data_IF_041952344753
#
_entry.id   IF_041952344753
#
_cell.length_a   1.000
_cell.length_b   1.000
_cell.length_c   1.000
_cell.angle_alpha   90.00
_cell.angle_beta   90.00
_cell.angle_gamma   90.00
#
_symmetry.space_group_name_H-M   'P 1'
#
loop_
_entity.id
_entity.type
_entity.pdbx_description
1 polymer ?
#
# COMPACT_ATOMS: atom_id res chain seq x y z
N UNK A 1 16.53 -0.08 -0.33
CA UNK A 1 15.15 -0.07 -0.06
C UNK A 1 14.57 1.15 -0.74
N UNK A 2 15.23 2.29 0.44
CA UNK A 2 14.40 3.72 0.34
C UNK A 2 14.17 4.71 -0.51
N UNK A 3 14.71 4.35 -2.03
CA UNK A 3 14.54 4.71 -3.31
C UNK A 3 12.83 4.50 -3.48
N UNK A 4 12.32 3.52 -3.16
CA UNK A 4 10.75 3.30 -3.74
C UNK A 4 9.97 4.37 -2.45
N UNK A 5 10.34 4.40 -1.11
CA UNK A 5 9.66 4.66 -0.18
C UNK A 5 8.92 6.00 -0.76
N UNK A 6 7.53 5.89 -0.15
CA UNK A 6 6.73 7.07 0.03
C UNK A 6 6.56 7.83 -1.51
N UNK A 7 6.93 7.22 -2.73
CA UNK A 7 6.80 7.39 -4.19
C UNK A 7 5.95 6.40 -4.67
N UNK A 8 4.72 6.78 -4.87
CA UNK A 8 3.86 6.01 -5.49
C UNK A 8 4.02 5.60 -6.75
N UNK A 9 4.79 6.45 -7.69
CA UNK A 9 5.13 6.37 -9.12
C UNK A 9 5.86 5.21 -9.12
N UNK A 10 7.17 5.46 -8.72
CA UNK A 10 8.17 4.22 -8.84
C UNK A 10 7.83 2.71 -7.75
N UNK A 11 7.06 3.10 -7.21
CA UNK A 11 6.15 1.91 -6.84
C UNK A 11 5.25 1.08 -7.67
N UNK A 12 4.62 2.49 -8.74
CA UNK A 12 3.74 1.58 -9.87
C UNK A 12 4.52 0.82 -10.71
N UNK A 13 5.81 1.75 -10.65
CA UNK A 13 6.79 1.27 -12.04
C UNK A 13 7.58 0.08 -11.56
N UNK A 14 7.47 -0.40 -10.39
CA UNK A 14 8.16 -1.38 -9.74
C UNK A 14 7.07 -2.96 -9.80
N UNK A 15 5.39 -2.59 -9.63
CA UNK A 15 4.92 -3.25 -9.61
C UNK A 15 4.62 -4.32 -11.32
N UNK A 16 4.73 -2.96 -11.87
CA UNK A 16 4.80 -3.30 -13.08
C UNK A 16 5.79 -4.05 -13.89
N UNK A 17 6.88 -3.96 -13.73
CA UNK A 17 8.08 -4.55 -13.62
C UNK A 17 7.84 -5.95 -13.54
N UNK A 18 7.73 -5.98 -12.15
CA UNK A 18 8.02 -7.16 -11.97
C UNK A 18 6.86 -8.00 -11.94
N UNK A 19 5.72 -7.79 -12.68
CA UNK A 19 4.13 -8.02 -12.79
C UNK A 19 3.43 -8.72 -10.94
N UNK A 20 4.10 -7.68 -10.35
CA UNK A 20 3.01 -7.87 -8.87
C UNK A 20 1.40 -7.09 -9.19
N UNK A 21 0.76 -8.20 -9.01
CA UNK A 21 -0.75 -7.61 -9.07
C UNK A 21 -1.05 -6.62 -8.29
N UNK A 22 -1.10 -5.52 -8.65
CA UNK A 22 -1.66 -3.95 -8.26
C UNK A 22 -3.07 -3.66 -9.05
N UNK A 23 -3.55 -2.03 -8.24
CA UNK A 23 -4.82 -1.87 -9.26
C UNK A 23 -4.46 -1.05 -10.64
N UNK A 24 -5.39 -1.15 -11.99
CA UNK A 24 -5.08 -0.64 -12.62
C UNK A 24 -4.49 1.31 -12.47
N UNK A 25 -3.34 1.19 -13.11
CA UNK A 25 -2.56 3.16 -12.87
C UNK A 25 -2.05 3.36 -14.27
N UNK A 26 -2.82 4.58 -14.23
CA UNK A 26 -2.20 5.55 -15.67
C UNK A 26 -1.45 6.51 -14.89
N UNK A 27 -0.56 6.85 -15.11
CA UNK A 27 0.53 8.07 -14.86
C UNK A 27 0.84 8.83 -15.93
N UNK A 28 0.26 10.56 -15.84
CA UNK A 28 0.23 11.37 -17.01
C UNK A 28 1.30 12.40 -16.56
N UNK A 29 2.42 13.20 -17.36
CA UNK A 29 2.84 14.13 -17.37
C UNK A 29 2.46 15.61 -18.29
N UNK A 30 1.22 14.76 -19.38
CA UNK A 30 0.65 15.70 -20.33
C UNK A 30 -0.82 15.73 -20.10
N UNK A 31 -1.27 17.26 -19.35
CA UNK A 31 -2.73 17.31 -19.24
C UNK A 31 -3.88 17.30 -20.48
N UNK A 32 -3.08 17.19 -21.65
CA UNK A 32 -4.04 16.58 -23.07
C UNK A 32 -4.23 15.03 -23.10
N UNK A 33 -2.98 14.50 -22.63
CA UNK A 33 -3.03 12.62 -22.74
C UNK A 33 -4.19 12.40 -21.20
N UNK A 34 -3.45 13.01 -20.27
CA UNK A 34 -4.54 12.69 -18.99
C UNK A 34 -5.94 12.80 -19.35
N UNK A 35 -6.73 14.10 -20.04
CA UNK A 35 -7.88 14.60 -20.63
C UNK A 35 -8.18 13.27 -21.49
N UNK A 36 -7.77 12.91 -22.64
CA UNK A 36 -8.58 11.94 -23.31
C UNK A 36 -8.79 10.84 -22.39
N UNK A 37 -7.88 10.37 -21.20
CA UNK A 37 -8.13 9.32 -20.81
C UNK A 37 -9.44 9.50 -20.00
N UNK A 38 -9.19 10.50 -19.48
CA UNK A 38 -10.65 11.04 -18.68
C UNK A 38 -11.43 10.68 -19.13
N UNK A 39 -12.00 11.27 -20.70
CA UNK A 39 -13.53 11.30 -21.25
C UNK A 39 -13.61 9.34 -21.34
N UNK A 40 -12.59 8.95 -21.44
CA UNK A 40 -13.11 7.47 -21.17
C UNK A 40 -13.05 6.27 -20.29
N UNK A 41 -12.41 7.10 -19.10
CA UNK A 41 -12.87 5.97 -18.00
C UNK A 41 -14.08 5.61 -17.28
N UNK A 42 -13.64 4.61 -16.57
CA UNK A 42 -14.51 3.84 -15.76
C UNK A 42 -14.66 4.52 -14.37
N UNK A 43 -15.55 5.36 -14.19
CA UNK A 43 -15.70 6.28 -12.98
C UNK A 43 -16.81 5.07 -11.41
N UNK A 44 -16.36 5.33 -10.60
CA UNK A 44 -15.29 6.18 -10.13
C UNK A 44 -13.61 5.47 -10.13
N UNK A 45 -13.14 6.75 -9.83
CA UNK A 45 -11.79 6.66 -10.38
C UNK A 45 -11.10 6.98 -9.28
N UNK A 46 -9.79 6.92 -8.70
CA UNK A 46 -8.87 7.29 -7.45
C UNK A 46 -8.16 8.77 -7.96
N UNK A 47 -7.68 9.31 -7.73
CA UNK A 47 -6.47 10.66 -8.24
C UNK A 47 -5.05 10.53 -6.94
N UNK A 48 -4.30 10.08 -6.78
CA UNK A 48 -3.39 10.34 -6.10
C UNK A 48 -2.00 11.41 -6.59
N UNK A 49 -1.39 11.68 -5.22
CA UNK A 49 -0.47 12.07 -5.46
C UNK A 49 0.67 11.11 -4.86
N UNK A 50 2.09 11.24 -5.39
CA UNK A 50 3.23 10.62 -5.80
C UNK A 50 3.60 10.59 -4.12
N UNK A 51 3.24 11.91 -3.70
CA UNK A 51 4.14 11.88 -2.13
C UNK A 51 2.91 11.75 -1.19
N UNK A 52 3.41 11.60 0.16
CA UNK A 52 1.92 11.72 1.18
C UNK A 52 1.42 10.67 1.59
N UNK A 53 1.63 10.58 3.05
CA UNK A 53 1.28 9.71 4.31
C UNK A 53 -0.18 9.90 4.84
N UNK A 54 -1.15 9.10 5.15
CA UNK A 54 -2.28 8.76 5.84
C UNK A 54 -3.27 9.13 4.69
N UNK A 55 -3.40 8.67 4.25
CA UNK A 55 -4.31 9.03 2.59
C UNK A 55 -4.50 10.52 2.41
N UNK A 56 -3.15 11.35 2.79
CA UNK A 56 -3.25 12.94 2.51
C UNK A 56 -3.03 12.85 0.95
N UNK A 57 -3.63 13.62 0.13
CA UNK A 57 -3.46 13.56 -1.41
C UNK A 57 -4.09 12.44 -2.47
N UNK A 58 -5.24 11.43 -1.82
CA UNK A 58 -5.91 10.36 -2.37
C UNK A 58 -7.56 10.99 -2.28
N UNK A 59 -8.30 11.23 -3.85
CA UNK A 59 -9.05 12.01 -4.11
C UNK A 59 -9.77 10.74 -5.02
N UNK A 60 -11.70 11.30 -4.95
CA UNK A 60 -11.75 9.86 -5.25
C UNK A 60 -13.49 10.73 -6.46
N UNK A 61 -12.77 11.34 -7.60
CA UNK A 61 -13.71 11.81 -8.40
C UNK A 61 -14.65 10.46 -8.86
N UNK A 62 -16.36 11.36 -8.83
CA UNK A 62 -17.21 10.13 -8.96
C UNK A 62 -17.74 10.25 -10.68
N UNK A 63 -17.02 11.10 -11.43
CA UNK A 63 -17.27 11.45 -12.67
C UNK A 63 -15.76 12.37 -13.49
N UNK A 64 -16.58 12.35 -15.11
CA UNK A 64 -15.46 13.26 -15.91
C UNK A 64 -15.17 14.56 -15.76
N UNK A 65 -16.44 15.12 -15.28
CA UNK A 65 -16.35 16.81 -14.72
C UNK A 65 -14.98 17.06 -12.92
N UNK A 66 -15.71 16.18 -12.15
CA UNK A 66 -15.24 15.70 -10.89
C UNK A 66 -13.20 15.92 -11.56
N UNK A 67 -13.08 14.57 -12.43
CA UNK A 67 -11.81 14.31 -12.50
C UNK A 67 -11.00 15.35 -13.42
N UNK A 68 -11.87 16.09 -14.08
CA UNK A 68 -10.89 17.27 -15.42
C UNK A 68 -10.82 18.49 -13.91
N UNK A 69 -11.99 18.66 -13.14
CA UNK A 69 -11.32 19.93 -12.41
C UNK A 69 -10.17 19.51 -11.22
N UNK A 70 -9.72 18.43 -10.88
CA UNK A 70 -8.27 17.88 -10.41
C UNK A 70 -7.38 17.94 -10.84
N UNK A 71 -7.54 17.29 -12.31
CA UNK A 71 -6.30 17.51 -13.50
C UNK A 71 -6.08 19.14 -13.70
N UNK A 72 -7.02 20.03 -14.15
CA UNK A 72 -6.56 21.33 -14.28
C UNK A 72 -6.05 22.08 -12.65
N UNK A 73 -6.27 21.46 -11.83
CA UNK A 73 -6.02 21.85 -10.65
C UNK A 73 -4.41 21.13 -10.63
N UNK A 74 -4.43 20.03 -10.65
CA UNK A 74 -2.55 19.77 -10.80
C UNK A 74 -1.61 20.18 -12.08
N UNK A 75 -2.07 20.74 -12.98
CA UNK A 75 -1.22 21.17 -13.66
C UNK A 75 -0.99 22.68 -13.58
N UNK A 76 -1.93 23.81 -12.97
CA UNK A 76 -1.98 24.93 -12.62
C UNK A 76 -1.56 25.18 -11.14
N UNK A 77 -2.30 24.89 -10.39
CA UNK A 77 -1.47 25.37 -8.90
C UNK A 77 -1.08 24.53 -8.12
N UNK A 78 -1.00 22.84 -8.38
CA UNK A 78 -0.52 21.55 -7.91
C UNK A 78 -2.08 21.03 -6.80
N UNK A 79 -1.84 19.92 -7.07
CA UNK A 79 -2.99 18.87 -5.32
C UNK A 79 -1.76 19.11 -4.47
N UNK A 80 -3.02 19.49 -3.50
CA UNK A 80 -2.45 19.33 -1.79
C UNK A 80 -2.54 18.06 -1.18
N UNK A 81 -1.24 17.95 -0.83
CA UNK A 81 -1.52 16.49 0.21
C UNK A 81 -0.72 16.55 1.30
N UNK A 82 -0.12 17.47 2.18
CA UNK A 82 0.60 17.76 3.22
C UNK A 82 0.70 19.24 3.25
N UNK A 83 0.36 19.48 4.72
CA UNK A 83 -0.11 21.26 5.48
C UNK A 83 0.03 21.89 3.58
N UNK A 84 0.68 23.06 3.67
CA UNK A 84 0.59 24.04 2.18
C UNK A 84 1.53 23.47 1.11
N UNK A 85 2.19 22.44 1.07
CA UNK A 85 2.55 21.20 0.13
C UNK A 85 1.85 20.69 -0.90
N UNK A 86 1.81 20.65 -2.07
CA UNK A 86 1.40 20.60 -3.70
C UNK A 86 2.21 19.89 -4.80
N UNK A 87 1.55 19.05 -5.49
CA UNK A 87 1.96 17.91 -6.19
C UNK A 87 2.04 18.39 -7.70
N UNK A 88 2.64 19.27 -8.70
CA UNK A 88 2.19 19.65 -9.82
C UNK A 88 2.90 18.68 -11.12
N UNK A 89 2.00 18.66 -12.25
CA UNK A 89 2.75 18.70 -13.40
C UNK A 89 2.80 17.10 -13.53
N UNK A 90 2.07 16.13 -12.38
CA UNK A 90 2.14 14.76 -12.69
C UNK A 90 0.90 14.48 -12.19
N UNK A 91 0.11 13.75 -13.01
CA UNK A 91 -1.69 13.60 -12.80
C UNK A 91 -1.34 11.62 -12.59
N UNK A 92 -1.56 11.35 -11.42
CA UNK A 92 -1.60 9.36 -11.58
C UNK A 92 -3.07 9.40 -11.49
N UNK A 93 -3.51 8.44 -11.99
CA UNK A 93 -5.10 8.02 -11.91
C UNK A 93 -5.22 6.59 -11.95
N UNK A 94 -5.78 5.97 -10.75
CA UNK A 94 -6.10 4.58 -10.81
C UNK A 94 -7.30 4.21 -10.76
N UNK A 95 -7.64 2.34 -10.92
CA UNK A 95 -8.76 2.79 -10.94
C UNK A 95 -9.28 2.50 -9.28
N UNK A 96 -10.94 2.73 -9.18
CA UNK A 96 -11.74 2.29 -7.85
C UNK A 96 -11.98 0.89 -7.52
N UNK A 97 -11.31 0.12 -6.24
CA UNK A 97 -11.86 -0.77 -5.89
C UNK A 97 -12.61 -0.56 -4.82
N UNK A 98 -14.04 -1.38 -4.90
CA UNK A 98 -14.82 -0.86 -3.10
C UNK A 98 -14.19 -1.97 -2.63
N UNK A 99 -13.40 -1.32 -1.94
CA UNK A 99 -13.93 -2.79 -0.62
C UNK A 99 -13.88 -2.47 0.73
N UNK A 100 -14.26 -3.04 2.17
CA UNK A 100 -14.44 -2.58 3.30
C UNK A 100 -13.34 -2.41 4.01
N UNK A 101 -11.83 -2.65 3.51
CA UNK A 101 -10.37 -2.22 4.08
C UNK A 101 -9.01 -2.90 3.49
N UNK A 102 -8.10 -3.26 4.33
CA UNK A 102 -7.13 -3.56 3.79
C UNK A 102 -6.35 -4.55 4.55
N UNK A 103 -5.46 -5.38 4.48
CA UNK A 103 -4.57 -5.85 5.05
C UNK A 103 -3.12 -5.11 5.05
N UNK A 104 -2.91 -4.65 6.25
CA UNK A 104 -1.81 -4.47 6.20
C UNK A 104 -0.31 -5.53 6.80
N UNK A 105 0.24 -5.76 6.06
CA UNK A 105 0.78 -7.02 6.55
C UNK A 105 2.57 -6.41 6.78
N UNK A 106 3.37 -6.74 7.92
CA UNK A 106 4.72 -6.61 7.63
C UNK A 106 5.34 -8.20 7.56
N UNK A 107 6.43 -8.61 6.18
CA UNK A 107 7.04 -9.73 6.24
C UNK A 107 8.41 -9.26 6.45
N UNK A 108 9.22 -9.52 7.61
CA UNK A 108 10.62 -9.77 7.78
C UNK A 108 11.45 -10.66 7.18
N UNK A 109 12.50 -10.23 6.87
CA UNK A 109 13.38 -11.68 5.77
C UNK A 109 11.81 -11.86 4.69
N UNK A 110 12.09 -13.06 4.88
CA UNK A 110 10.63 -13.74 3.85
C UNK A 110 9.85 -15.05 5.13
N UNK A 111 10.55 -14.76 6.37
CA UNK A 111 9.99 -16.55 7.11
C UNK A 111 9.02 -15.53 8.95
N UNK A 112 9.30 -14.27 9.00
CA UNK A 112 8.41 -13.93 9.80
C UNK A 112 7.03 -12.88 9.41
N UNK A 113 6.21 -12.76 9.43
CA UNK A 113 4.74 -12.42 9.07
C UNK A 113 3.74 -11.85 10.18
N UNK A 114 3.41 -10.71 10.25
CA UNK A 114 2.68 -10.47 10.80
C UNK A 114 1.54 -8.85 10.60
N UNK A 115 0.51 -8.66 11.34
CA UNK A 115 -0.60 -7.42 10.51
C UNK A 115 -1.35 -7.42 11.18
N UNK A 116 -2.28 -6.99 11.04
CA UNK A 116 -3.77 -6.40 11.22
C UNK A 116 -4.58 -6.23 9.55
N UNK A 117 -5.59 -6.32 10.00
CA UNK A 117 -7.04 -5.46 9.26
C UNK A 117 -7.45 -3.67 9.40
N UNK A 118 -7.43 -3.06 8.56
CA UNK A 118 -7.61 -1.87 9.06
C UNK A 118 -8.71 -1.16 8.07
N UNK A 119 -10.19 -1.18 8.46
CA UNK A 119 -11.31 -0.86 8.02
C UNK A 119 -11.39 0.41 7.28
N UNK A 120 -12.14 0.43 6.48
CA UNK A 120 -12.77 2.13 6.15
C UNK A 120 -13.59 2.52 7.54
N UNK A 121 -13.73 3.72 7.44
CA UNK A 121 -14.09 4.27 8.19
C UNK A 121 -15.48 4.17 7.57
N UNK A 122 -16.73 4.06 8.71
CA UNK A 122 -18.33 4.67 8.08
C UNK A 122 -17.96 6.17 7.45
N UNK A 123 -18.85 5.96 6.35
CA UNK A 123 -18.89 6.92 4.97
C UNK A 123 -17.65 7.64 4.52
N UNK A 124 -16.33 6.63 4.37
CA UNK A 124 -15.18 7.08 3.84
C UNK A 124 -14.84 5.38 2.88
N UNK A 125 -14.16 5.84 1.82
CA UNK A 125 -13.74 4.83 0.85
C UNK A 125 -12.18 4.46 0.59
N UNK A 126 -11.30 5.30 1.88
CA UNK A 126 -10.14 4.76 2.09
C UNK A 126 -9.84 4.48 3.18
N UNK A 127 -9.31 3.66 3.59
CA UNK A 127 -8.49 3.10 4.88
C UNK A 127 -7.66 3.74 5.24
N UNK A 128 -7.67 4.61 6.55
CA UNK A 128 -6.72 5.43 7.02
C UNK A 128 -6.36 4.85 8.37
N UNK A 129 -4.80 5.53 8.70
CA UNK A 129 -4.43 5.22 10.03
C UNK A 129 -5.16 5.68 11.65
N UNK A 130 -6.29 6.22 10.91
CA UNK A 130 -7.41 6.80 11.99
C UNK A 130 -8.60 5.82 12.08
N UNK A 131 -8.11 4.82 11.10
CA UNK A 131 -9.85 3.82 11.15
C UNK A 131 -9.64 2.96 12.67
N UNK A 132 -10.52 1.61 12.40
CA UNK A 132 -10.68 0.52 13.12
C UNK A 132 -9.74 -0.68 12.57
N UNK A 133 -8.85 -1.37 13.99
CA UNK A 133 -7.86 -1.87 13.55
C UNK A 133 -8.71 -3.25 13.97
N UNK A 134 -8.26 -4.07 13.43
CA UNK A 134 -8.60 -5.24 13.87
C UNK A 134 -7.70 -6.67 13.43
N UNK A 135 -7.57 -7.56 14.18
CA UNK A 135 -6.39 -9.05 14.31
C UNK A 135 -7.06 -10.44 13.65
N UNK A 136 -7.54 -10.76 12.54
CA UNK A 136 -7.84 -12.09 12.19
C UNK A 136 -7.10 -12.43 11.30
N UNK A 137 -7.35 -13.96 11.59
CA UNK A 137 -6.02 -14.10 10.85
C UNK A 137 -5.19 -13.98 9.45
N UNK A 138 -4.32 -13.53 9.06
CA UNK A 138 -3.81 -13.59 8.05
C UNK A 138 -3.75 -14.71 6.76
N UNK A 139 -4.27 -14.44 5.97
CA UNK A 139 -4.48 -15.19 4.71
C UNK A 139 -2.81 -15.65 4.55
N UNK A 140 -2.70 -17.02 4.29
CA UNK A 140 -1.42 -17.58 4.03
C UNK A 140 -1.15 -17.22 2.89
N UNK A 141 -1.57 -17.17 1.73
CA UNK A 141 -1.38 -16.21 0.16
C UNK A 141 -0.41 -14.85 0.43
N UNK A 142 -1.09 -14.04 0.89
CA UNK A 142 -0.80 -13.07 1.66
C UNK A 142 0.98 -12.51 1.91
N UNK A 143 1.15 -13.71 3.20
CA UNK A 143 2.40 -13.80 3.63
C UNK A 143 3.19 -14.45 2.61
N UNK A 144 3.05 -15.69 1.63
CA UNK A 144 3.45 -16.02 0.42
C UNK A 144 3.94 -14.90 -0.37
N UNK A 145 3.08 -14.13 -0.82
CA UNK A 145 3.14 -13.32 -1.71
C UNK A 145 3.99 -12.36 -1.55
N UNK A 146 3.54 -11.54 0.29
CA UNK A 146 5.03 -10.45 0.31
C UNK A 146 6.12 -10.79 0.28
N UNK A 147 6.72 -13.02 1.08
CA UNK A 147 7.90 -12.97 1.42
C UNK A 147 8.40 -13.16 0.14
N UNK A 148 8.08 -13.51 -1.47
CA UNK A 148 8.28 -13.43 -2.08
C UNK A 148 8.68 -12.16 -2.77
N UNK A 149 8.05 -11.13 -2.92
CA UNK A 149 8.88 -9.76 -2.77
C UNK A 149 9.57 -9.48 -2.24
N UNK A 150 10.08 -9.65 -0.93
CA UNK A 150 11.02 -9.18 -0.42
C UNK A 150 12.41 -10.36 -1.18
N UNK A 151 11.89 -11.86 -1.32
CA UNK A 151 13.39 -12.05 -1.85
C UNK A 151 13.45 -11.47 -3.32
N UNK A 152 12.83 -11.28 -4.11
CA UNK A 152 13.22 -11.00 -5.36
C UNK A 152 13.51 -9.36 -5.40
N UNK A 153 12.98 -8.39 -4.63
CA UNK A 153 13.94 -7.56 -3.89
C UNK A 153 14.77 -7.03 -3.53
N UNK A 154 15.47 -8.40 -3.13
CA UNK A 154 16.10 -8.11 -1.68
C UNK A 154 15.83 -7.47 -0.61
N UNK A 155 14.93 -7.04 0.11
CA UNK A 155 14.54 -6.98 0.60
C UNK A 155 14.26 -7.50 2.72
N UNK A 156 15.06 -6.41 3.16
CA UNK A 156 15.00 -7.53 4.81
C UNK A 156 13.88 -7.33 5.59
N UNK A 157 12.86 -6.44 5.48
CA UNK A 157 11.65 -6.08 5.69
C UNK A 157 10.50 -5.19 4.84
N UNK A 158 9.25 -5.04 4.45
CA UNK A 158 8.67 -4.64 3.79
C UNK A 158 7.71 -4.41 5.03
N UNK A 159 6.70 -3.25 5.15
CA UNK A 159 5.52 -3.50 5.14
C UNK A 159 4.33 -2.95 4.11
N UNK A 160 3.35 -3.96 3.87
CA UNK A 160 2.41 -4.14 2.33
C UNK A 160 0.73 -3.98 2.82
N UNK A 161 0.51 -3.15 1.69
CA UNK A 161 -1.31 -2.67 1.99
C UNK A 161 -1.94 -3.38 0.68
N UNK A 162 -2.39 -4.59 1.10
CA UNK A 162 -2.94 -5.45 0.21
C UNK A 162 -5.24 -5.25 0.31
N UNK A 163 -5.13 -5.90 -0.39
CA UNK A 163 -6.69 -5.42 -0.99
C UNK A 163 -7.36 -6.65 -2.06
N UNK A 164 -8.63 -7.38 -1.56
CA UNK A 164 -9.00 -8.19 -1.87
C UNK A 164 -10.23 -7.93 -3.28
N UNK A 165 -9.45 -8.04 -4.80
CA UNK A 165 -10.51 -7.76 -5.58
C UNK A 165 -11.75 -8.66 -6.08
N UNK A 166 -12.49 -9.25 -5.65
CA UNK A 166 -13.41 -9.89 -5.97
C UNK A 166 -13.99 -10.41 -7.04
N UNK A 167 -13.82 -9.48 -8.19
CA UNK A 167 -14.35 -9.81 -9.82
C UNK A 167 -13.11 -10.77 -10.31
N UNK A 168 -12.04 -10.52 -9.78
CA UNK A 168 -11.04 -11.12 -10.69
C UNK A 168 -10.10 -12.23 -9.44
N UNK A 169 -10.74 -12.35 -8.04
CA UNK A 169 -10.55 -13.11 -7.48
C UNK A 169 -8.97 -13.05 -6.72
N UNK A 170 -8.18 -11.98 -6.96
CA UNK A 170 -7.41 -11.78 -6.50
C UNK A 170 -6.91 -10.57 -5.64
N UNK A 171 -5.23 -11.09 -5.02
CA UNK A 171 -5.46 -10.30 -3.81
C UNK A 171 -4.53 -8.80 -4.67
N UNK A 172 -4.22 -7.43 -4.68
CA UNK A 172 -3.78 -6.40 -4.95
C UNK A 172 -3.04 -5.75 -4.37
N UNK A 173 -1.50 -5.47 -4.59
CA UNK A 173 -0.68 -4.08 -3.74
C UNK A 173 -1.42 -2.98 -3.40
N UNK A 174 -1.37 -2.25 -2.66
CA UNK A 174 -1.61 -0.70 -2.97
C UNK A 174 -0.75 0.12 -2.58
N UNK A 175 0.49 -0.17 -1.52
CA UNK A 175 1.39 0.46 -1.25
C UNK A 175 2.02 -0.53 -0.78
N UNK A 176 3.61 0.19 -0.72
CA UNK A 176 4.90 -0.52 0.21
C UNK A 176 5.41 0.54 0.92
N UNK A 177 5.96 0.43 2.45
CA UNK A 177 6.20 0.96 3.43
C UNK A 177 7.66 0.69 4.33
N UNK A 178 8.39 1.40 4.02
CA UNK A 178 9.61 0.71 4.74
C UNK A 178 9.61 1.29 6.40
N UNK A 179 9.07 2.85 6.53
CA UNK A 179 8.99 2.51 7.67
C UNK A 179 7.49 2.54 8.58
N UNK A 180 7.72 1.08 8.78
CA UNK A 180 7.02 0.50 9.91
C UNK A 180 7.18 1.60 11.21
N UNK A 181 6.47 2.18 11.21
CA UNK A 181 6.62 3.13 12.29
C UNK A 181 7.02 1.74 14.19
N UNK A 182 8.14 2.41 14.65
CA UNK A 182 8.57 1.73 15.43
C UNK A 182 8.06 1.70 16.42
N UNK A 183 7.45 2.54 17.03
CA UNK A 183 6.92 3.25 18.25
C UNK A 183 5.31 3.26 18.35
N UNK A 184 4.23 2.66 17.34
CA UNK A 184 3.31 2.95 17.43
C UNK A 184 1.81 1.62 16.88
N UNK A 185 2.74 0.31 17.34
CA UNK A 185 1.67 -1.08 17.34
C UNK A 185 2.01 -1.62 18.16
N UNK A 186 2.01 -1.27 19.77
CA UNK A 186 1.81 -1.98 20.26
C UNK A 186 0.82 -2.78 20.28
N UNK A 187 0.81 -4.32 19.74
CA UNK A 187 -0.75 -4.72 20.31
C UNK A 187 -0.51 -6.34 19.37
N UNK A 188 0.76 -6.54 19.04
CA UNK A 188 0.76 -7.97 17.96
C UNK A 188 -0.12 -8.87 18.95
N UNK A 189 -0.92 -9.26 18.34
CA UNK A 189 -1.68 -10.69 19.03
C UNK A 189 -0.68 -11.94 18.28
N UNK A 190 -0.58 -12.31 17.14
CA UNK A 190 -0.12 -13.02 16.13
C UNK A 190 0.97 -12.95 15.56
N UNK A 191 2.22 -13.79 15.54
CA UNK A 191 3.15 -13.60 14.63
C UNK A 191 3.59 -14.92 14.27
N UNK A 192 3.19 -14.72 12.55
CA UNK A 192 3.62 -15.91 11.36
C UNK A 192 4.77 -16.78 11.59
N UNK A 193 5.68 -17.58 11.79
CA UNK A 193 6.54 -18.08 11.25
C UNK A 193 6.49 -19.12 10.28
N UNK A 194 7.53 -19.11 8.87
CA UNK A 194 7.70 -19.91 8.10
C UNK A 194 8.85 -21.42 8.32
N UNK A 195 8.26 -22.18 9.13
CA UNK A 195 8.71 -23.38 9.25
C UNK A 195 8.38 -24.61 7.85
N UNK A 196 9.44 -25.20 7.53
CA UNK A 196 9.23 -26.53 6.81
C UNK A 196 8.28 -26.11 5.75
N UNK A 197 8.18 -24.97 5.03
CA UNK A 197 7.24 -24.66 3.77
C UNK A 197 5.90 -23.97 4.04
N UNK A 198 5.67 -23.79 5.51
CA UNK A 198 4.54 -23.51 6.26
C UNK A 198 4.33 -22.61 7.38
N UNK A 199 3.54 -21.27 6.78
CA UNK A 199 3.27 -21.02 8.03
C UNK A 199 2.77 -21.09 9.39
N UNK A 200 3.34 -20.91 10.73
CA UNK A 200 2.39 -21.50 11.82
C UNK A 200 2.49 -20.10 12.53
N UNK A 201 1.02 -19.96 13.28
CA UNK A 201 0.81 -18.71 14.26
C UNK A 201 1.60 -19.02 15.28
N UNK A 202 1.81 -18.21 15.95
CA UNK A 202 2.15 -17.97 17.50
C UNK A 202 1.90 -17.00 17.84
N UNK A 203 1.64 -16.75 19.40
CA UNK A 203 1.40 -15.95 20.01
C UNK A 203 2.40 -14.96 20.55
N UNK A 204 2.75 -13.73 19.82
CA UNK A 204 3.80 -13.01 20.51
C UNK A 204 3.85 -11.95 20.74
N UNK A 205 4.58 -11.00 21.47
CA UNK A 205 5.07 -9.27 21.88
C UNK A 205 6.22 -9.16 21.01
N UNK A 206 6.46 -9.65 20.03
CA UNK A 206 7.72 -8.99 19.56
C UNK A 206 7.88 -7.86 19.04
N UNK A 207 8.68 -7.18 18.68
CA UNK A 207 8.74 -5.66 17.96
C UNK A 207 9.62 -6.08 17.19
N UNK A 208 9.33 -5.04 16.06
CA UNK A 208 10.49 -5.11 14.87
C UNK A 208 11.77 -4.97 15.15
N UNK A 209 12.34 -4.17 15.82
CA UNK A 209 13.46 -3.82 16.34
C UNK A 209 13.35 -4.76 16.84
N UNK A 210 13.64 -5.61 17.75
CA UNK A 210 14.00 -6.68 18.45
C UNK A 210 14.14 -8.18 17.39
N UNK A 211 13.18 -8.17 16.26
CA UNK A 211 13.48 -8.98 15.38
C UNK A 211 14.72 -8.99 14.51
N UNK A 212 14.44 -7.71 14.35
CA UNK A 212 16.27 -7.13 13.28
C UNK A 212 17.43 -7.08 14.47
N UNK A 213 17.15 -6.91 14.97
CA UNK A 213 18.07 -7.11 16.18
C UNK A 213 18.65 -8.25 16.49
N UNK A 214 17.65 -9.25 16.52
CA UNK A 214 18.16 -10.77 17.21
C UNK A 214 18.96 -11.42 15.63
N UNK A 215 18.43 -10.86 14.77
CA UNK A 215 19.00 -11.30 13.26
C UNK A 215 20.35 -10.48 12.78
N UNK A 216 20.36 -9.20 12.89
CA UNK A 216 21.56 -8.65 12.07
C UNK A 216 22.78 -8.62 13.43
N UNK A 217 22.09 -8.55 14.80
CA UNK A 217 23.25 -7.96 15.85
C UNK A 217 23.41 -9.71 16.33
N UNK A 218 22.74 -10.67 16.57
CA UNK A 218 22.99 -11.78 17.39
C UNK A 218 23.11 -12.72 16.41
N UNK A 219 23.38 -12.71 15.05
CA UNK A 219 23.00 -14.04 14.50
C UNK A 219 21.76 -14.80 14.55
N UNK A 220 21.03 -14.99 15.37
CA UNK A 220 19.97 -15.76 15.54
C UNK A 220 18.69 -15.53 14.85
N UNK A 221 18.56 -16.75 13.68
CA UNK A 221 17.34 -17.01 13.19
C UNK A 221 16.76 -17.52 14.07
N UNK A 222 15.67 -17.11 14.95
CA UNK A 222 14.88 -18.51 15.94
C UNK A 222 13.76 -18.67 15.18
#
# INVERSE_FOLDING_TARGET
THYFYDHKVLQTYLFQIHGIPHPETHIFFRADEAYKFLQKANYPIVVKTDAGAGSAGVRFPDNFGEAVKQLEENFTIGLKYYGERREKNLFYVQEYIPVPGQFRIVVVNNDVGYGFYLSNKPGTRVASSQGHYSYPAIPVELLNLSAKINQEMNWDYMMYDWIWKESTKQWLILETTDTCGFGGSSARKITYYLKNGKWEPKETNIQISELLFNKYILGESK
#
